data_IF_536345379097
#
_entry.id   IF_536345379097
#
_cell.length_a   1.000
_cell.length_b   1.000
_cell.length_c   1.000
_cell.angle_alpha   90.00
_cell.angle_beta   90.00
_cell.angle_gamma   90.00
#
_symmetry.space_group_name_H-M   'P 1'
#
loop_
_entity.id
_entity.type
_entity.pdbx_description
1 polymer ?
#
# COMPACT_ATOMS: atom_id res chain seq x y z
N UNK A 1 16.10 -16.24 -22.98
CA UNK A 1 14.81 -16.31 -22.98
C UNK A 1 14.58 -16.73 -24.29
N UNK A 2 13.69 -17.56 -24.61
CA UNK A 2 12.98 -17.73 -25.72
C UNK A 2 11.79 -16.57 -26.29
N UNK A 3 12.35 -15.97 -27.61
CA UNK A 3 11.33 -15.51 -28.18
C UNK A 3 9.77 -15.93 -28.65
N UNK A 4 9.35 -15.31 -27.39
CA UNK A 4 7.71 -15.87 -27.36
C UNK A 4 6.83 -15.33 -27.86
N UNK A 5 5.47 -15.33 -28.96
CA UNK A 5 4.95 -14.86 -29.65
C UNK A 5 3.64 -14.60 -29.20
N UNK A 6 3.77 -13.43 -28.36
CA UNK A 6 2.65 -13.13 -27.66
C UNK A 6 1.17 -12.61 -28.49
N UNK A 7 1.60 -12.70 -29.99
CA UNK A 7 0.27 -12.24 -30.26
C UNK A 7 -0.94 -13.67 -30.57
N UNK A 8 -0.05 -14.40 -30.29
CA UNK A 8 -0.79 -16.00 -30.06
C UNK A 8 -1.67 -16.26 -28.66
N UNK A 9 -1.40 -14.91 -27.83
CA UNK A 9 -1.46 -15.11 -26.17
C UNK A 9 -3.26 -15.05 -26.16
N UNK A 10 -3.44 -15.78 -25.45
CA UNK A 10 -5.37 -15.56 -24.99
C UNK A 10 -5.50 -14.17 -24.63
N UNK A 11 -6.63 -13.92 -24.98
CA UNK A 11 -7.37 -12.66 -23.92
C UNK A 11 -6.86 -12.66 -22.76
N UNK A 12 -6.25 -11.21 -22.12
CA UNK A 12 -6.22 -10.83 -20.72
C UNK A 12 -4.88 -11.87 -19.98
N UNK A 13 -3.85 -12.03 -20.95
CA UNK A 13 -2.70 -12.83 -20.57
C UNK A 13 -2.00 -11.80 -20.17
N UNK A 14 -0.90 -12.52 -19.02
CA UNK A 14 -0.28 -11.27 -18.22
C UNK A 14 1.25 -12.26 -18.40
N UNK A 15 1.26 -13.68 -18.59
CA UNK A 15 2.69 -14.01 -18.49
C UNK A 15 2.70 -15.24 -18.96
N UNK A 16 3.49 -15.82 -19.18
CA UNK A 16 4.13 -17.46 -20.10
C UNK A 16 5.18 -17.84 -19.00
N UNK A 17 4.81 -19.27 -18.85
CA UNK A 17 5.42 -20.20 -17.59
C UNK A 17 5.49 -21.21 -17.94
N UNK A 18 6.53 -22.15 -18.57
CA UNK A 18 6.85 -23.45 -18.28
C UNK A 18 5.76 -24.02 -19.74
N UNK A 19 5.28 -22.78 -20.33
CA UNK A 19 5.04 -23.48 -22.25
C UNK A 19 3.57 -23.24 -21.96
N UNK A 20 2.90 -22.31 -20.66
CA UNK A 20 1.95 -22.12 -21.19
C UNK A 20 1.54 -20.77 -20.83
N UNK A 21 0.00 -20.22 -21.17
CA UNK A 21 -0.36 -18.75 -20.48
C UNK A 21 -0.73 -18.43 -19.37
N UNK A 22 -0.71 -17.53 -18.98
CA UNK A 22 -1.17 -17.30 -17.24
C UNK A 22 -1.62 -16.22 -17.29
N UNK A 23 -2.93 -15.64 -16.53
CA UNK A 23 -3.52 -14.60 -16.30
C UNK A 23 -3.73 -14.09 -14.36
N UNK A 24 -3.41 -13.55 -14.38
CA UNK A 24 -3.57 -12.72 -13.12
C UNK A 24 -4.90 -11.81 -12.30
N UNK A 25 -6.16 -12.08 -11.71
CA UNK A 25 -7.16 -11.35 -11.57
C UNK A 25 -7.20 -10.84 -10.00
N UNK A 26 -7.00 -9.76 -9.65
CA UNK A 26 -6.76 -9.68 -7.94
C UNK A 26 -5.55 -10.74 -8.07
N UNK A 27 -5.79 -11.79 -6.34
CA UNK A 27 -4.99 -12.42 -5.80
C UNK A 27 -5.11 -13.58 -6.44
N UNK A 28 -6.05 -14.34 -7.97
CA UNK A 28 -6.17 -15.19 -8.36
C UNK A 28 -5.24 -14.95 -9.56
N UNK A 29 -5.02 -16.34 -9.63
CA UNK A 29 -3.48 -16.78 -10.88
C UNK A 29 -4.85 -18.23 -11.50
N UNK A 30 -4.78 -17.97 -13.12
CA UNK A 30 -4.90 -18.45 -13.87
C UNK A 30 -3.91 -19.17 -14.90
N UNK A 31 -4.53 -20.26 -15.77
CA UNK A 31 -3.44 -21.39 -16.72
C UNK A 31 -4.24 -21.31 -17.27
N UNK A 32 -4.21 -21.08 -18.99
CA UNK A 32 -4.75 -21.52 -20.30
C UNK A 32 -4.86 -22.88 -20.58
N UNK A 33 -5.78 -23.25 -20.47
CA UNK A 33 -6.18 -24.69 -20.95
C UNK A 33 -6.40 -24.75 -22.51
N UNK A 34 -5.28 -24.91 -22.78
CA UNK A 34 -5.23 -25.14 -24.45
C UNK A 34 -6.53 -25.89 -25.37
N UNK A 35 -6.64 -27.65 -24.63
CA UNK A 35 -7.74 -27.97 -25.38
C UNK A 35 -8.98 -27.78 -25.51
N UNK A 36 -9.44 -27.13 -24.18
CA UNK A 36 -10.75 -26.44 -23.95
C UNK A 36 -10.95 -25.19 -23.98
N UNK A 37 -9.74 -24.59 -23.90
CA UNK A 37 -9.95 -23.22 -24.62
C UNK A 37 -10.38 -22.27 -23.98
N UNK A 38 -10.54 -22.74 -22.08
CA UNK A 38 -10.72 -22.27 -20.81
C UNK A 38 -9.99 -21.10 -20.03
N UNK A 39 -9.71 -20.63 -19.11
CA UNK A 39 -8.88 -20.44 -17.85
C UNK A 39 -9.05 -20.95 -17.01
N UNK A 40 -8.50 -21.83 -16.52
CA UNK A 40 -8.47 -22.66 -15.21
C UNK A 40 -7.48 -22.08 -13.78
N UNK A 41 -8.11 -22.29 -12.53
CA UNK A 41 -7.52 -21.53 -11.81
C UNK A 41 -6.39 -22.43 -11.32
N UNK A 42 -5.28 -22.13 -11.39
CA UNK A 42 -3.78 -22.57 -11.02
C UNK A 42 -4.08 -23.23 -9.28
N UNK A 43 -3.42 -24.16 -9.32
CA UNK A 43 -3.58 -24.77 -8.02
C UNK A 43 -2.82 -24.28 -6.76
N UNK A 44 -1.45 -23.33 -7.54
CA UNK A 44 -1.08 -22.04 -6.38
C UNK A 44 -2.26 -21.22 -5.68
N UNK A 45 -2.66 -20.62 -6.43
CA UNK A 45 -4.00 -20.13 -5.74
C UNK A 45 -5.04 -21.37 -5.45
N UNK A 46 -5.53 -22.59 -5.25
CA UNK A 46 -6.01 -23.22 -4.81
C UNK A 46 -5.74 -23.28 -3.16
N UNK A 47 -4.36 -23.60 -2.92
CA UNK A 47 -3.66 -23.57 -1.66
C UNK A 47 -3.38 -22.44 -0.78
N UNK A 48 -3.78 -21.18 -1.92
CA UNK A 48 -3.99 -19.79 -0.95
C UNK A 48 -2.45 -19.41 -1.16
N UNK A 49 -1.50 -19.78 -2.38
CA UNK A 49 -0.24 -18.74 -2.48
C UNK A 49 -1.01 -17.73 -3.83
N UNK A 50 -0.55 -16.64 -3.70
CA UNK A 50 -1.02 -15.64 -4.63
C UNK A 50 0.64 -14.87 -5.38
N UNK A 51 0.97 -15.24 -6.58
CA UNK A 51 2.23 -15.49 -6.83
C UNK A 51 1.55 -13.91 -8.09
N UNK A 52 2.23 -12.95 -8.37
CA UNK A 52 2.76 -12.19 -9.32
C UNK A 52 3.42 -13.02 -10.29
N UNK A 53 2.67 -12.85 -11.62
CA UNK A 53 3.40 -13.29 -12.80
C UNK A 53 3.61 -11.83 -13.56
N UNK A 54 4.90 -11.64 -14.06
CA UNK A 54 5.12 -10.36 -15.00
C UNK A 54 5.31 -10.73 -15.89
N UNK A 55 5.09 -10.09 -16.99
CA UNK A 55 5.32 -10.00 -18.41
C UNK A 55 6.56 -9.64 -18.84
N UNK A 56 8.09 -10.40 -19.03
CA UNK A 56 8.91 -9.72 -19.45
C UNK A 56 9.00 -8.65 -20.48
N UNK A 57 8.27 -7.95 -21.17
CA UNK A 57 8.29 -7.03 -22.02
C UNK A 57 7.37 -5.75 -20.97
N UNK A 58 7.28 -5.60 -19.93
CA UNK A 58 7.19 -4.89 -18.81
C UNK A 58 5.30 -4.15 -18.68
N UNK A 59 4.54 -4.50 -19.59
CA UNK A 59 3.21 -4.60 -19.62
C UNK A 59 2.54 -4.89 -19.59
N UNK A 60 2.48 -5.13 -17.87
CA UNK A 60 2.04 -5.51 -17.56
C UNK A 60 0.37 -4.69 -17.04
N UNK A 61 -1.13 -5.11 -16.77
CA UNK A 61 -1.79 -3.86 -16.49
C UNK A 61 -1.63 -3.18 -15.44
N UNK A 62 -1.35 -2.36 -14.70
CA UNK A 62 -1.22 -1.44 -13.35
C UNK A 62 -2.40 -1.92 -12.53
N UNK A 63 -2.10 -2.27 -11.37
CA UNK A 63 -2.39 -2.98 -10.31
C UNK A 63 -3.48 -1.66 -9.95
N UNK A 64 -4.92 -2.33 -10.33
CA UNK A 64 -5.52 -1.09 -9.29
C UNK A 64 -5.28 -0.84 -7.81
N UNK A 65 -5.39 0.80 -7.70
CA UNK A 65 -5.00 0.86 -6.31
C UNK A 65 -5.61 0.26 -5.64
N UNK A 66 -5.32 0.23 -4.36
CA UNK A 66 -6.13 -1.22 -2.81
C UNK A 66 -7.06 0.12 -2.26
N UNK A 67 -8.18 0.53 -2.47
CA UNK A 67 -9.23 1.54 -1.52
C UNK A 67 -9.05 1.16 0.11
N UNK A 68 -8.35 0.47 0.61
CA UNK A 68 -8.40 0.06 2.00
C UNK A 68 -9.23 -1.14 2.36
N UNK A 69 -9.67 -1.89 1.44
CA UNK A 69 -10.96 -2.87 1.24
C UNK A 69 -10.45 -4.42 1.72
N UNK A 70 -10.53 -5.18 2.67
CA UNK A 70 -9.56 -6.31 2.39
C UNK A 70 -8.18 -6.49 2.32
N UNK A 71 -7.31 -7.31 1.67
CA UNK A 71 -6.40 -7.45 1.90
C UNK A 71 -5.65 -6.89 0.30
N UNK A 72 -4.45 -6.26 0.52
CA UNK A 72 -4.34 -5.49 -0.93
C UNK A 72 -4.08 -6.52 -1.67
N UNK A 73 -3.97 -6.47 -3.12
CA UNK A 73 -3.57 -6.98 -4.26
C UNK A 73 -2.13 -7.00 -4.22
N UNK A 74 -1.60 -8.30 -4.46
CA UNK A 74 -0.34 -8.63 -4.44
C UNK A 74 0.04 -7.92 -5.86
N UNK A 75 1.26 -7.31 -5.71
CA UNK A 75 1.71 -6.15 -6.75
C UNK A 75 1.40 -4.35 -6.58
N UNK A 76 0.21 -4.33 -6.10
CA UNK A 76 0.16 -3.10 -5.23
C UNK A 76 1.31 -2.08 -4.26
N UNK A 77 1.26 -1.14 -4.26
CA UNK A 77 2.16 -0.81 -3.24
C UNK A 77 1.49 0.22 -2.24
N UNK A 78 1.60 0.24 -1.30
CA UNK A 78 0.81 0.21 0.05
C UNK A 78 1.71 0.98 0.98
N UNK A 79 1.11 1.90 2.02
CA UNK A 79 1.69 2.09 3.16
C UNK A 79 1.77 1.25 4.81
N UNK A 80 2.82 0.85 5.36
CA UNK A 80 2.59 -0.49 6.02
C UNK A 80 3.72 0.45 6.85
N UNK A 81 2.74 -0.38 8.60
CA UNK A 81 3.67 0.19 9.42
C UNK A 81 4.07 -0.96 9.79
N UNK A 82 5.73 -0.46 10.26
CA UNK A 82 6.20 -1.51 10.76
C UNK A 82 6.72 -1.81 11.95
N UNK A 83 7.19 -0.34 12.96
CA UNK A 83 7.12 -0.62 14.01
C UNK A 83 7.34 1.12 14.65
N UNK A 84 7.21 1.37 15.90
CA UNK A 84 7.29 3.04 16.30
C UNK A 84 8.57 3.65 16.17
N UNK A 85 9.64 2.66 15.28
CA UNK A 85 10.73 3.56 15.30
C UNK A 85 10.91 3.96 14.09
N UNK A 86 10.25 3.00 12.98
CA UNK A 86 10.53 3.26 11.42
C UNK A 86 9.33 4.02 11.10
N UNK A 87 7.75 4.03 11.80
CA UNK A 87 6.86 4.34 11.46
C UNK A 87 6.43 3.87 9.99
N UNK A 88 5.61 4.50 9.56
CA UNK A 88 5.00 3.78 8.25
C UNK A 88 6.17 4.11 6.95
N UNK A 89 6.07 3.27 6.14
CA UNK A 89 6.88 3.39 5.00
C UNK A 89 6.26 2.45 3.80
N UNK A 90 6.36 2.72 2.25
CA UNK A 90 5.85 2.66 1.40
C UNK A 90 6.31 0.93 0.57
N UNK A 91 5.27 -0.02 0.39
CA UNK A 91 5.90 -1.31 0.16
C UNK A 91 5.37 -1.63 -0.72
N UNK A 92 5.67 -2.50 -1.56
CA UNK A 92 5.05 -3.39 -2.40
C UNK A 92 4.45 -4.91 -2.26
N UNK A 93 3.28 -5.31 -1.87
CA UNK A 93 3.05 -6.60 -1.28
C UNK A 93 3.64 -7.51 -2.25
N UNK A 94 4.20 -9.17 -2.12
CA UNK A 94 5.24 -9.79 -2.96
C UNK A 94 4.31 -11.00 -3.03
N UNK A 95 3.41 -11.53 -1.75
CA UNK A 95 3.18 -12.57 -1.68
C UNK A 95 2.22 -12.41 -0.12
N UNK A 96 1.27 -13.35 -0.08
CA UNK A 96 0.46 -13.75 1.47
C UNK A 96 0.75 -15.48 1.74
N UNK A 97 0.82 -15.68 2.65
CA UNK A 97 0.97 -17.04 3.48
C UNK A 97 -0.01 -16.74 4.89
N UNK A 98 -0.89 -17.66 5.12
CA UNK A 98 -1.90 -17.41 6.51
C UNK A 98 -2.03 -16.01 7.07
N UNK A 99 -1.73 -15.54 7.53
CA UNK A 99 -1.45 -14.06 8.38
C UNK A 99 -0.48 -13.44 8.15
N UNK A 100 0.22 -13.74 7.22
CA UNK A 100 1.28 -13.22 7.13
C UNK A 100 2.02 -12.67 5.63
N UNK A 101 2.15 -10.95 5.69
CA UNK A 101 2.58 -10.80 4.07
C UNK A 101 4.24 -10.72 3.81
N UNK A 102 4.88 -11.14 2.47
CA UNK A 102 5.69 -10.61 2.11
C UNK A 102 5.80 -9.23 1.47
N UNK A 103 6.38 -8.20 1.72
CA UNK A 103 6.52 -6.96 0.87
C UNK A 103 8.32 -6.73 0.87
N UNK A 104 8.17 -5.63 -0.39
CA UNK A 104 9.37 -5.38 -0.67
C UNK A 104 9.11 -3.54 -0.33
N UNK A 105 10.39 -2.99 0.74
CA UNK A 105 10.18 -1.63 1.21
C UNK A 105 10.48 -0.86 -0.41
N UNK A 106 9.97 0.49 -0.85
CA UNK A 106 10.59 0.70 -1.88
C UNK A 106 11.91 1.28 -1.87
N UNK A 107 12.67 1.40 -2.66
CA UNK A 107 14.01 1.73 -3.05
C UNK A 107 15.01 0.97 -2.38
N UNK A 108 14.68 -0.45 -1.21
CA UNK A 108 15.55 -1.03 -0.57
C UNK A 108 15.38 -2.63 -1.26
N UNK A 109 16.60 -3.37 -1.35
CA UNK A 109 16.86 -4.85 -2.40
C UNK A 109 16.03 -5.82 -1.05
N UNK A 110 15.48 -5.68 0.14
CA UNK A 110 15.20 -6.56 0.97
C UNK A 110 13.89 -6.89 1.11
N UNK A 111 13.60 -8.08 1.66
CA UNK A 111 12.39 -8.58 1.52
C UNK A 111 11.59 -8.75 3.18
N UNK A 112 10.58 -8.43 3.58
CA UNK A 112 10.15 -8.24 4.82
C UNK A 112 9.43 -9.36 5.14
N UNK A 113 9.00 -10.11 5.98
CA UNK A 113 7.46 -10.23 6.64
C UNK A 113 7.09 -9.71 7.86
N UNK A 114 5.74 -9.06 7.27
CA UNK A 114 5.37 -7.85 7.97
C UNK A 114 3.14 -9.01 8.20
N UNK A 115 3.06 -7.79 9.26
CA UNK A 115 1.48 -8.65 9.13
C UNK A 115 0.73 -7.50 8.12
N UNK A 116 -0.14 -8.07 7.59
CA UNK A 116 -1.28 -7.71 6.60
C UNK A 116 -2.16 -6.61 7.05
N UNK A 117 -2.61 -6.46 8.24
CA UNK A 117 -3.51 -5.43 9.19
C UNK A 117 -2.71 -4.60 9.59
N UNK A 118 -1.64 -4.34 9.02
CA UNK A 118 -0.66 -3.01 9.37
C UNK A 118 -0.80 -2.24 7.95
N UNK A 119 -1.52 -2.76 6.91
CA UNK A 119 -1.54 -1.89 5.81
C UNK A 119 -2.08 -0.76 5.77
N UNK A 120 -2.20 0.03 4.83
CA UNK A 120 -3.06 1.02 4.63
C UNK A 120 -3.23 1.23 3.32
N UNK A 121 -4.14 2.27 2.61
CA UNK A 121 -4.07 2.49 1.41
C UNK A 121 -2.93 3.90 1.26
N UNK A 122 -2.31 3.88 -0.08
CA UNK A 122 -1.38 5.36 -0.10
C UNK A 122 -2.17 6.34 0.44
N UNK A 123 -2.21 7.49 0.70
CA UNK A 123 -2.80 8.73 1.36
C UNK A 123 -2.59 9.47 0.31
N UNK A 124 -3.38 10.42 -0.08
CA UNK A 124 -3.29 11.68 -0.60
C UNK A 124 -2.54 12.35 -0.04
N UNK A 125 -1.80 13.61 -1.12
CA UNK A 125 -1.09 14.84 -0.61
C UNK A 125 -2.30 15.52 0.40
N UNK A 126 -3.23 15.96 0.01
CA UNK A 126 -4.67 16.53 0.70
C UNK A 126 -4.66 16.12 2.13
N UNK A 127 -5.05 14.29 1.83
CA UNK A 127 -5.14 13.84 3.17
C UNK A 127 -3.91 13.93 4.29
N UNK A 128 -2.62 13.96 3.45
CA UNK A 128 -1.27 13.96 4.85
C UNK A 128 -1.86 15.53 4.80
N UNK A 129 -1.98 16.31 4.47
CA UNK A 129 -1.53 18.21 5.08
C UNK A 129 -2.98 18.07 5.80
N UNK A 130 -4.03 17.70 5.65
CA UNK A 130 -5.31 17.68 6.57
C UNK A 130 -4.65 16.99 7.98
N UNK A 131 -4.64 15.77 7.68
CA UNK A 131 -4.01 15.23 9.02
C UNK A 131 -2.40 15.77 9.73
N UNK A 132 -1.57 16.38 8.84
CA UNK A 132 -0.72 17.32 9.15
C UNK A 132 -1.56 18.83 10.16
N UNK A 133 -2.32 19.17 9.34
CA UNK A 133 -3.36 19.95 10.12
C UNK A 133 -4.07 19.72 11.38
N UNK A 134 -4.59 18.68 11.48
CA UNK A 134 -5.42 18.41 12.39
C UNK A 134 -4.76 17.75 13.47
N UNK A 135 -3.25 17.73 13.54
CA UNK A 135 -2.50 17.32 14.31
C UNK A 135 -1.83 18.35 15.22
N UNK A 136 -1.28 19.46 14.43
CA UNK A 136 -1.05 21.03 14.61
C UNK A 136 -1.85 21.33 15.59
N UNK A 137 -3.40 21.65 15.40
CA UNK A 137 -4.62 21.87 15.89
C UNK A 137 -4.45 21.31 17.70
N UNK A 138 -4.58 19.78 17.09
CA UNK A 138 -4.30 18.68 18.29
C UNK A 138 -3.60 18.93 19.87
N UNK A 139 -1.98 19.91 19.24
CA UNK A 139 -1.32 19.62 19.55
C UNK A 139 -1.17 21.67 20.52
N UNK A 140 -1.52 22.13 19.63
CA UNK A 140 -1.84 23.54 19.99
C UNK A 140 -3.27 23.79 21.59
N UNK A 141 -4.12 22.61 21.13
CA UNK A 141 -5.61 22.56 22.29
C UNK A 141 -4.80 21.89 23.43
N UNK A 142 -3.72 20.98 23.30
CA UNK A 142 -3.30 20.16 24.43
C UNK A 142 -2.44 21.29 25.07
N UNK A 143 -1.68 21.94 24.90
CA UNK A 143 -1.15 23.32 25.43
C UNK A 143 -1.76 24.40 26.04
N UNK A 144 -2.82 24.63 25.27
CA UNK A 144 -4.83 25.52 25.88
C UNK A 144 -5.18 24.20 27.51
N UNK A 145 -5.29 22.89 27.03
CA UNK A 145 -5.60 22.13 27.81
C UNK A 145 -5.34 22.16 29.09
N UNK A 146 -3.43 22.38 29.12
CA UNK A 146 -2.58 22.49 30.09
C UNK A 146 -2.64 23.34 31.24
N UNK A 147 -3.31 24.39 30.48
CA UNK A 147 -3.39 25.82 31.45
C UNK A 147 -3.97 25.50 32.53
N UNK A 148 -3.51 26.28 33.72
CA UNK A 148 -4.52 25.73 35.31
C UNK A 148 -5.64 26.52 34.89
N UNK A 149 -6.57 25.90 35.39
CA UNK A 149 -8.14 26.52 35.58
C UNK A 149 -8.49 28.15 35.92
N UNK A 150 -7.51 28.32 37.08
CA UNK A 150 -7.05 29.90 37.66
C UNK A 150 -7.17 30.78 36.32
N UNK A 151 -6.55 30.14 35.38
CA UNK A 151 -5.53 31.23 34.32
C UNK A 151 -6.39 30.96 33.28
N UNK A 152 -7.23 30.51 33.21
CA UNK A 152 -8.36 29.76 31.72
C UNK A 152 -8.67 31.35 31.21
N UNK A 153 -7.93 31.90 31.04
CA UNK A 153 -8.20 33.21 30.62
C UNK A 153 -7.37 33.23 29.01
N UNK A 154 -8.22 33.18 28.17
CA UNK A 154 -8.07 33.25 25.81
C UNK A 154 -6.76 33.77 25.86
N UNK A 155 -6.11 34.96 26.35
CA UNK A 155 -4.95 35.77 26.18
C UNK A 155 -3.45 34.96 26.82
N UNK A 156 -3.71 34.76 27.84
CA UNK A 156 -2.56 33.84 28.52
C UNK A 156 -2.49 32.61 28.05
N UNK A 157 -4.07 31.65 27.47
CA UNK A 157 -3.58 30.67 27.07
C UNK A 157 -2.99 30.74 25.00
N UNK A 158 -3.07 31.85 24.73
CA UNK A 158 -2.53 32.40 23.22
C UNK A 158 -1.15 32.57 23.45
N UNK A 159 -0.89 33.40 24.72
CA UNK A 159 0.17 33.56 24.63
C UNK A 159 1.63 32.33 25.29
N UNK A 160 0.73 31.17 25.48
CA UNK A 160 1.48 29.99 25.43
C UNK A 160 1.76 29.11 24.46
N UNK A 161 0.69 29.66 23.30
CA UNK A 161 0.67 28.95 21.95
C UNK A 161 1.77 29.49 21.25
N UNK A 162 2.07 30.36 21.52
CA UNK A 162 3.04 31.37 21.17
C UNK A 162 4.22 31.03 21.12
N UNK A 163 4.57 31.25 22.46
CA UNK A 163 5.82 30.86 23.48
C UNK A 163 6.13 29.23 22.91
N UNK A 164 5.66 28.16 22.97
CA UNK A 164 6.13 26.94 22.41
C UNK A 164 6.47 26.74 20.41
N UNK A 165 5.87 28.03 20.09
CA UNK A 165 7.01 28.47 18.58
C UNK A 165 5.83 28.89 17.45
N UNK A 166 4.87 28.31 17.71
CA UNK A 166 3.67 28.94 16.67
C UNK A 166 3.79 30.49 16.10
N UNK A 167 3.66 30.12 14.99
CA UNK A 167 3.50 32.03 14.43
C UNK A 167 2.58 31.69 13.58
N UNK A 168 1.71 32.75 12.90
CA UNK A 168 1.64 32.69 11.70
C UNK A 168 1.53 32.72 10.51
N UNK A 169 1.02 31.52 9.69
CA UNK A 169 0.87 31.58 8.56
C UNK A 169 1.98 32.28 7.59
N UNK A 170 2.39 32.90 7.11
CA UNK A 170 2.77 33.99 5.74
C UNK A 170 2.03 33.66 4.27
N UNK A 171 1.61 35.00 3.87
CA UNK A 171 1.09 34.93 3.55
C UNK A 171 1.95 34.60 2.01
N UNK A 172 2.15 33.26 1.38
CA UNK A 172 3.29 33.11 0.45
C UNK A 172 2.40 32.69 -0.82
#
# INVERSE_FOLDING_TARGET
MSDIDWTKAPPGTNAWLEGIWHKQQGSQCFYWDAESEIWRLTRLTQYGLSIILRRPDGKNHEPTPWTGEGLPPVGVEVEWYECRQTGWQRVTVLAYHEDEAWIAPAGKPSIVVGNPANFRPIRTPEQIAEEERKAAIDEMYRIYADQPVATHNVRECLAAIYDSGWRKAGDA
#
